data_IF_412002013410
#
_entry.id   IF_412002013410
#
_cell.length_a   1.000
_cell.length_b   1.000
_cell.length_c   1.000
_cell.angle_alpha   90.00
_cell.angle_beta   90.00
_cell.angle_gamma   90.00
#
_symmetry.space_group_name_H-M   'P 1'
#
loop_
_entity.id
_entity.type
_entity.pdbx_description
1 polymer ?
#
# COMPACT_ATOMS: atom_id res chain seq x y z
N UNK A 1 1.39 -18.49 15.14
CA UNK A 1 2.34 -18.00 13.77
C UNK A 1 3.39 -16.67 14.19
N UNK A 2 4.84 -16.91 14.32
CA UNK A 2 5.65 -15.47 14.40
C UNK A 2 5.61 -14.90 13.74
N UNK A 3 5.12 -13.43 14.29
CA UNK A 3 4.81 -11.81 14.26
C UNK A 3 6.01 -11.42 13.17
N UNK A 4 5.86 -12.15 11.41
CA UNK A 4 7.22 -11.21 10.59
C UNK A 4 7.27 -9.53 10.64
N UNK A 5 6.09 -9.10 11.41
CA UNK A 5 6.16 -7.69 12.07
C UNK A 5 7.46 -7.08 12.73
N UNK A 6 8.50 -6.00 11.59
CA UNK A 6 9.36 -5.30 12.15
C UNK A 6 9.24 -4.81 13.64
N UNK A 7 9.50 -5.61 14.76
CA UNK A 7 9.47 -5.31 16.30
C UNK A 7 10.20 -3.56 15.83
N UNK A 8 8.99 -2.77 16.62
CA UNK A 8 9.87 -1.39 17.28
C UNK A 8 10.77 -1.17 18.21
N UNK A 9 11.78 -2.27 18.21
CA UNK A 9 12.90 -2.58 18.78
C UNK A 9 13.97 -1.87 18.01
N UNK A 10 14.55 -0.52 18.80
CA UNK A 10 15.77 -0.04 19.05
C UNK A 10 16.09 0.68 17.29
N UNK A 11 15.75 0.65 16.71
CA UNK A 11 16.17 0.96 15.16
C UNK A 11 15.45 2.69 14.76
N UNK A 12 14.57 3.00 15.24
CA UNK A 12 13.98 4.28 15.11
C UNK A 12 12.63 4.24 14.16
N UNK A 13 11.64 4.65 13.76
CA UNK A 13 10.73 4.07 12.77
C UNK A 13 10.97 4.33 11.64
N UNK A 14 11.08 2.69 10.85
CA UNK A 14 11.26 3.09 9.39
C UNK A 14 10.06 3.39 8.38
N UNK A 15 10.63 4.12 7.55
CA UNK A 15 9.98 5.01 6.49
C UNK A 15 9.87 4.07 5.52
N UNK A 16 8.69 3.23 5.81
CA UNK A 16 8.31 2.07 5.25
C UNK A 16 6.94 2.17 3.89
N UNK A 17 7.28 2.39 2.48
CA UNK A 17 6.21 2.55 1.99
C UNK A 17 5.47 1.06 1.47
N UNK A 18 4.54 0.47 1.31
CA UNK A 18 4.38 -0.67 0.85
C UNK A 18 3.80 -0.81 -0.76
N UNK A 19 4.63 -1.15 -1.26
CA UNK A 19 4.09 -1.53 -3.08
C UNK A 19 2.66 -2.02 -2.84
N UNK A 20 1.87 -1.48 -3.05
CA UNK A 20 0.30 -2.20 -3.01
C UNK A 20 -0.25 -2.36 -4.67
N UNK A 21 0.75 -2.38 -5.61
CA UNK A 21 -0.11 -2.34 -7.15
C UNK A 21 -0.68 -3.99 -7.83
N UNK A 22 -1.32 -4.18 -8.45
CA UNK A 22 -1.63 -5.08 -9.06
C UNK A 22 -2.73 -5.87 -8.69
N UNK A 23 -2.68 -7.06 -8.63
CA UNK A 23 -3.73 -8.49 -7.92
C UNK A 23 -3.13 -8.75 -6.83
N UNK A 24 -3.59 -8.32 -5.58
CA UNK A 24 -3.71 -8.71 -3.88
C UNK A 24 -4.85 -9.60 -3.55
N UNK A 25 -3.87 -10.76 -3.12
CA UNK A 25 -5.05 -11.58 -2.44
C UNK A 25 -5.57 -11.33 -0.85
N UNK A 26 -6.92 -11.54 -0.46
CA UNK A 26 -7.51 -11.39 0.93
C UNK A 26 -6.34 -11.24 1.81
N UNK A 27 -5.65 -12.49 2.04
CA UNK A 27 -4.30 -12.02 3.38
C UNK A 27 -3.39 -10.99 2.90
N UNK A 28 -3.17 -10.90 1.70
CA UNK A 28 -1.78 -9.91 1.76
C UNK A 28 -2.61 -8.05 2.28
N UNK A 29 -3.77 -8.19 1.94
CA UNK A 29 -4.72 -6.95 2.20
C UNK A 29 -4.62 -7.56 3.74
N UNK A 30 -4.87 -8.11 4.32
CA UNK A 30 -5.38 -8.09 5.76
C UNK A 30 -3.78 -7.96 6.55
N UNK A 31 -2.55 -8.23 5.67
CA UNK A 31 -1.21 -8.43 6.21
C UNK A 31 -1.21 -6.47 6.28
N UNK A 32 -1.28 -5.90 5.27
CA UNK A 32 -1.03 -4.23 4.60
C UNK A 32 -2.02 -3.57 6.12
N UNK A 33 -3.19 -3.87 6.22
CA UNK A 33 -4.10 -3.14 7.37
C UNK A 33 -3.36 -3.29 8.61
N UNK A 34 -2.86 -4.35 8.93
CA UNK A 34 -1.98 -4.82 9.81
C UNK A 34 -1.12 -4.12 10.21
N UNK A 35 0.04 -4.16 9.27
CA UNK A 35 1.42 -3.26 9.23
C UNK A 35 0.91 -1.73 9.26
N UNK A 36 0.18 -1.15 8.51
CA UNK A 36 -0.13 0.24 8.63
C UNK A 36 0.77 0.96 7.97
N UNK A 37 1.54 0.57 7.56
CA UNK A 37 2.12 1.40 6.23
C UNK A 37 1.52 1.76 5.02
N UNK A 38 1.59 3.31 5.03
CA UNK A 38 1.34 4.05 3.52
C UNK A 38 1.42 3.06 2.52
N UNK A 39 0.39 2.81 1.66
CA UNK A 39 0.75 1.85 0.31
C UNK A 39 1.05 2.98 -0.78
N UNK A 40 1.11 2.67 -2.21
CA UNK A 40 1.49 3.49 -3.24
C UNK A 40 0.56 3.52 -4.54
N UNK A 41 0.51 4.68 -5.12
CA UNK A 41 -0.54 4.91 -6.45
C UNK A 41 0.14 5.54 -7.39
N UNK A 42 0.11 4.76 -8.60
CA UNK A 42 0.79 5.31 -9.66
C UNK A 42 -0.36 6.10 -10.53
N UNK A 43 0.19 7.33 -10.97
CA UNK A 43 -0.87 8.36 -11.64
C UNK A 43 -1.03 7.91 -13.11
N UNK A 44 0.00 7.40 -13.82
CA UNK A 44 -0.11 6.81 -14.89
C UNK A 44 -1.02 5.90 -15.17
N UNK A 45 -1.73 4.92 -14.18
CA UNK A 45 -2.47 3.93 -14.17
C UNK A 45 -4.16 4.48 -14.07
N UNK A 46 -3.98 5.53 -13.72
CA UNK A 46 -5.45 6.46 -13.64
C UNK A 46 -6.28 6.46 -14.70
N UNK A 47 -5.45 6.96 -15.86
CA UNK A 47 -6.20 6.55 -17.28
C UNK A 47 -5.82 5.84 -18.32
N UNK A 48 -5.45 4.67 -17.44
CA UNK A 48 -5.20 3.16 -18.78
C UNK A 48 -6.65 2.46 -18.85
N UNK A 49 -7.05 2.49 -19.73
CA UNK A 49 -8.48 1.83 -20.51
C UNK A 49 -8.38 0.41 -20.04
N UNK A 50 -7.30 -0.37 -19.25
CA UNK A 50 -7.44 -1.20 -18.60
C UNK A 50 -8.06 -1.58 -17.41
N UNK A 51 -8.03 -0.33 -16.75
CA UNK A 51 -8.24 -0.68 -15.37
C UNK A 51 -9.21 -0.13 -14.87
N UNK A 52 -10.69 -0.62 -14.14
CA UNK A 52 -11.88 -0.11 -13.67
C UNK A 52 -12.12 1.04 -12.65
N UNK A 53 -10.83 1.98 -12.68
CA UNK A 53 -10.98 3.42 -12.02
C UNK A 53 -10.46 3.31 -10.35
N UNK A 54 -9.80 2.20 -10.32
CA UNK A 54 -9.21 2.08 -8.68
C UNK A 54 -7.72 3.06 -8.86
N UNK A 55 -7.61 3.48 -9.90
CA UNK A 55 -6.19 4.14 -10.02
C UNK A 55 -6.31 5.87 -9.70
N UNK A 56 -7.92 6.10 -9.80
CA UNK A 56 -8.30 7.46 -9.92
C UNK A 56 -8.05 8.47 -8.75
N UNK A 57 -8.06 9.97 -8.76
CA UNK A 57 -7.51 10.47 -7.37
C UNK A 57 -8.30 10.71 -6.42
N UNK A 58 -9.67 10.27 -6.94
CA UNK A 58 -10.76 10.51 -5.78
C UNK A 58 -10.63 9.37 -5.00
N UNK A 59 -10.21 8.31 -5.33
CA UNK A 59 -10.01 7.05 -4.41
C UNK A 59 -8.79 7.01 -3.39
N UNK A 60 -7.86 7.57 -4.03
CA UNK A 60 -6.39 7.65 -2.95
C UNK A 60 -6.76 7.97 -1.59
N UNK A 61 -6.21 6.95 -0.56
CA UNK A 61 -6.52 7.54 0.78
C UNK A 61 -5.31 8.51 0.94
N UNK A 62 -5.27 9.49 1.88
CA UNK A 62 -4.47 10.57 1.89
C UNK A 62 -2.94 10.03 2.52
N UNK A 63 -2.81 8.88 2.97
CA UNK A 63 -1.39 8.05 3.34
C UNK A 63 -0.66 7.55 2.34
N UNK A 64 -1.42 7.82 0.94
CA UNK A 64 -0.59 7.01 -0.15
C UNK A 64 0.45 8.19 -0.75
N UNK A 65 1.44 7.56 -1.24
CA UNK A 65 2.51 8.26 -2.35
C UNK A 65 2.28 8.30 -3.36
N UNK A 66 2.56 9.03 -3.54
CA UNK A 66 1.75 9.65 -5.53
C UNK A 66 3.64 9.73 -6.31
N UNK A 67 3.06 8.79 -7.65
CA UNK A 67 4.38 8.77 -8.06
C UNK A 67 3.74 9.26 -10.01
#
# INVERSE_FOLDING_TARGET
MPSLLPSKKSWGSPRIIAEDLGFLTDDVRALLKECAYPGMKVLEFAFDSRDGGDYRPTRYPPTALLT
#
